data_IF_543357742486
#
_entry.id   IF_543357742486
#
_cell.length_a   1.000
_cell.length_b   1.000
_cell.length_c   1.000
_cell.angle_alpha   90.00
_cell.angle_beta   90.00
_cell.angle_gamma   90.00
#
_symmetry.space_group_name_H-M   'P 1'
#
loop_
_entity.id
_entity.type
_entity.pdbx_description
1 polymer ?
#
# COMPACT_ATOMS: atom_id res chain seq x y z
N UNK A 1 5.44 50.07 -33.82
CA UNK A 1 4.77 48.72 -34.08
C UNK A 1 5.94 47.46 -33.56
N UNK A 2 5.85 47.72 -32.09
CA UNK A 2 7.22 47.37 -31.40
C UNK A 2 6.29 46.21 -29.72
N UNK A 3 5.43 46.82 -29.90
CA UNK A 3 4.83 46.17 -28.28
C UNK A 3 4.22 44.72 -28.36
N UNK A 4 3.87 44.04 -29.36
CA UNK A 4 3.28 42.70 -29.94
C UNK A 4 4.41 42.05 -29.74
N UNK A 5 5.49 41.80 -30.14
CA UNK A 5 6.91 41.00 -30.12
C UNK A 5 6.66 40.15 -28.69
N UNK A 6 7.13 41.38 -27.56
CA UNK A 6 7.35 40.79 -26.20
C UNK A 6 6.47 40.04 -25.16
N UNK A 7 4.93 40.27 -25.67
CA UNK A 7 4.03 39.58 -24.92
C UNK A 7 4.02 38.32 -25.21
N UNK A 8 3.93 37.95 -26.24
CA UNK A 8 4.08 36.89 -27.31
C UNK A 8 5.19 35.89 -26.83
N UNK A 9 6.33 36.33 -26.73
CA UNK A 9 7.26 35.56 -25.95
C UNK A 9 7.59 34.89 -24.77
N UNK A 10 6.63 36.25 -24.00
CA UNK A 10 6.58 35.65 -22.50
C UNK A 10 5.20 34.34 -22.40
N UNK A 11 4.18 34.79 -22.83
CA UNK A 11 3.24 33.46 -22.80
C UNK A 11 3.65 32.32 -23.73
N UNK A 12 4.97 32.35 -24.77
CA UNK A 12 5.30 30.90 -25.58
C UNK A 12 5.88 30.05 -24.04
N UNK A 13 6.52 31.11 -23.22
CA UNK A 13 7.58 30.55 -21.94
C UNK A 13 6.46 30.13 -21.33
N UNK A 14 5.35 30.73 -20.48
CA UNK A 14 4.52 30.50 -19.89
C UNK A 14 3.38 28.74 -20.31
N UNK A 15 3.30 28.52 -21.80
CA UNK A 15 2.70 27.82 -21.86
C UNK A 15 4.03 26.69 -21.97
N UNK A 16 5.27 26.37 -22.43
CA UNK A 16 5.98 25.90 -22.61
C UNK A 16 6.24 25.28 -21.00
N UNK A 17 6.43 25.70 -20.08
CA UNK A 17 6.19 26.06 -18.52
C UNK A 17 4.96 25.12 -18.10
N UNK A 18 3.95 25.35 -18.47
CA UNK A 18 2.84 24.87 -18.12
C UNK A 18 2.91 23.26 -18.33
N UNK A 19 3.25 23.29 -19.69
CA UNK A 19 2.92 21.76 -20.75
C UNK A 19 4.19 21.26 -19.81
N UNK A 20 5.14 21.59 -19.40
CA UNK A 20 6.32 20.75 -18.83
C UNK A 20 5.81 20.54 -17.42
N UNK A 21 5.05 21.57 -16.76
CA UNK A 21 4.45 20.63 -15.19
C UNK A 21 3.28 19.75 -15.50
N UNK A 22 2.31 19.77 -16.45
CA UNK A 22 1.16 19.03 -16.77
C UNK A 22 1.97 17.50 -17.29
N UNK A 23 2.97 17.24 -18.42
CA UNK A 23 3.36 16.14 -18.57
C UNK A 23 4.53 15.15 -17.97
N UNK A 24 5.22 16.19 -17.12
CA UNK A 24 6.18 15.29 -16.14
C UNK A 24 5.85 15.66 -14.83
N UNK A 25 5.88 16.96 -14.52
CA UNK A 25 5.92 17.19 -12.62
C UNK A 25 4.70 16.79 -12.11
N UNK A 26 3.38 17.12 -12.67
CA UNK A 26 2.33 16.82 -11.45
C UNK A 26 1.84 15.59 -11.53
N UNK A 27 1.94 14.75 -12.39
CA UNK A 27 1.55 13.05 -13.06
C UNK A 27 2.87 12.45 -11.94
N UNK A 28 4.12 12.70 -11.84
CA UNK A 28 5.66 12.42 -11.07
C UNK A 28 4.85 12.23 -9.96
N UNK A 29 4.76 13.84 -9.35
CA UNK A 29 4.03 14.50 -7.72
C UNK A 29 2.88 13.58 -7.28
N UNK A 30 1.49 13.23 -8.07
CA UNK A 30 0.70 12.66 -7.66
C UNK A 30 1.04 10.91 -7.47
N UNK A 31 1.78 10.08 -8.58
CA UNK A 31 2.20 8.95 -8.64
C UNK A 31 3.17 9.07 -7.07
N UNK A 32 4.04 10.19 -6.59
CA UNK A 32 4.83 9.74 -5.47
C UNK A 32 3.57 9.68 -3.91
N UNK A 33 2.80 10.81 -4.24
CA UNK A 33 1.66 10.57 -2.81
C UNK A 33 1.08 9.32 -3.06
N UNK A 34 0.46 8.98 -3.77
CA UNK A 34 -0.57 7.57 -3.87
C UNK A 34 0.48 6.64 -3.56
N UNK A 35 1.73 6.45 -3.63
CA UNK A 35 2.77 5.74 -3.53
C UNK A 35 2.62 5.73 -2.04
N UNK A 36 3.40 7.04 -1.33
CA UNK A 36 3.14 7.10 -0.16
C UNK A 36 1.86 6.59 0.49
N UNK A 37 0.63 7.15 0.50
CA UNK A 37 -0.84 6.46 0.64
C UNK A 37 -0.54 4.94 0.72
N UNK A 38 -0.05 4.83 -0.19
CA UNK A 38 -0.40 2.96 -0.25
C UNK A 38 0.80 2.03 0.27
N UNK A 39 1.87 2.85 0.76
CA UNK A 39 2.74 2.52 1.76
C UNK A 39 2.25 2.73 2.93
N UNK A 40 1.56 3.91 3.57
CA UNK A 40 1.04 3.74 5.00
C UNK A 40 -0.36 2.95 5.15
N UNK A 41 -0.94 2.40 4.11
CA UNK A 41 -2.09 1.64 4.49
C UNK A 41 -1.37 0.20 4.69
N UNK A 42 -0.15 -0.17 4.06
CA UNK A 42 0.57 -1.42 4.32
C UNK A 42 0.24 -1.71 5.26
N UNK A 43 1.70 -0.34 5.89
CA UNK A 43 2.27 -0.05 7.66
C UNK A 43 1.20 -0.34 8.56
N UNK A 44 -0.15 0.40 8.14
CA UNK A 44 -1.37 0.24 9.08
C UNK A 44 -2.15 -1.35 9.43
N UNK A 45 -1.78 -1.93 8.28
CA UNK A 45 -2.54 -2.88 7.84
C UNK A 45 -1.86 -3.97 8.73
N UNK A 46 0.02 -3.85 8.70
CA UNK A 46 0.74 -4.81 9.43
C UNK A 46 0.76 -4.75 10.66
N UNK A 47 0.49 -3.58 11.39
CA UNK A 47 0.45 -2.96 12.46
C UNK A 47 -0.91 -3.42 13.10
N UNK A 48 -1.74 -3.39 12.54
CA UNK A 48 -3.29 -3.99 12.88
C UNK A 48 -3.05 -5.30 13.08
N UNK A 49 -2.79 -6.10 12.31
CA UNK A 49 -2.66 -7.72 12.41
C UNK A 49 -1.86 -8.13 13.64
N UNK A 50 -0.74 -7.22 13.87
CA UNK A 50 0.35 -7.85 15.13
C UNK A 50 -0.46 -7.23 16.05
N UNK A 51 -1.11 -6.62 16.17
CA UNK A 51 -1.74 -5.98 17.44
C UNK A 51 -2.90 -7.20 17.50
N UNK A 52 -3.89 -7.32 17.05
CA UNK A 52 -4.98 -8.66 16.40
C UNK A 52 -3.90 -10.03 16.93
N UNK A 53 -2.70 -10.38 16.67
CA UNK A 53 -2.37 -11.61 17.36
C UNK A 53 -1.98 -11.24 18.52
N UNK A 54 -1.45 -10.16 19.39
CA UNK A 54 -0.98 -10.14 20.70
C UNK A 54 -2.30 -9.86 21.43
N UNK A 55 -3.65 -9.72 21.14
CA UNK A 55 -4.76 -10.31 21.99
C UNK A 55 -5.36 -11.68 22.14
N UNK A 56 -4.49 -12.31 20.67
CA UNK A 56 -5.11 -13.39 20.77
C UNK A 56 -4.62 -14.69 21.57
N UNK A 57 -2.95 -14.12 21.72
CA UNK A 57 -1.62 -14.83 22.64
C UNK A 57 -2.15 -14.88 24.37
N UNK A 58 -2.72 -13.40 24.45
CA UNK A 58 -3.26 -13.10 25.86
C UNK A 58 -4.33 -13.85 26.58
N UNK A 59 -5.73 -13.97 24.94
CA UNK A 59 -6.66 -14.56 25.39
C UNK A 59 -5.74 -16.58 25.29
N UNK A 60 -5.45 -16.48 24.83
CA UNK A 60 -5.13 -18.08 25.23
C UNK A 60 -4.36 -18.35 26.21
N UNK A 61 -3.26 -17.23 26.63
CA UNK A 61 -2.60 -17.57 27.94
C UNK A 61 -3.72 -17.50 28.96
N UNK A 62 -4.76 -16.82 29.02
CA UNK A 62 -5.83 -16.58 30.26
C UNK A 62 -6.73 -17.63 30.06
N UNK A 63 -7.08 -18.59 28.90
CA UNK A 63 -7.74 -20.23 28.78
C UNK A 63 -6.84 -20.90 29.36
N UNK A 64 -5.58 -20.57 28.96
CA UNK A 64 -5.27 -22.27 29.31
C UNK A 64 -4.56 -21.86 30.81
N UNK A 65 -4.66 -20.62 31.56
CA UNK A 65 -4.33 -20.77 32.88
C UNK A 65 -5.87 -21.25 33.77
N UNK A 66 -6.64 -21.32 33.30
CA UNK A 66 -8.31 -22.15 33.76
C UNK A 66 -8.09 -23.37 33.44
N UNK A 67 -7.26 -24.41 32.87
CA UNK A 67 -7.62 -25.08 32.26
C UNK A 67 -7.26 -26.27 33.35
N UNK A 68 -7.88 -26.82 33.95
CA UNK A 68 -8.26 -28.27 34.68
C UNK A 68 -7.39 -29.60 34.92
N UNK A 69 -7.44 -29.70 33.26
CA UNK A 69 -6.95 -31.06 32.57
C UNK A 69 -6.11 -30.96 31.26
N UNK A 70 -5.29 -32.09 31.29
CA UNK A 70 -4.52 -32.12 30.00
C UNK A 70 -5.49 -32.14 28.66
N UNK A 71 -6.62 -32.38 28.73
CA UNK A 71 -7.83 -32.48 27.85
C UNK A 71 -8.08 -31.12 27.21
N UNK A 72 -8.29 -30.50 28.21
CA UNK A 72 -8.50 -28.93 28.12
C UNK A 72 -7.64 -27.96 27.46
N UNK A 73 -6.42 -28.04 27.89
CA UNK A 73 -5.24 -27.66 27.49
C UNK A 73 -4.86 -28.16 25.88
N UNK A 74 -5.13 -29.11 25.42
CA UNK A 74 -4.76 -29.59 24.11
C UNK A 74 -5.87 -29.02 23.32
N UNK A 75 -6.95 -28.98 23.73
CA UNK A 75 -8.44 -28.08 22.91
C UNK A 75 -7.48 -27.01 22.84
N UNK A 76 -7.39 -25.93 23.86
CA UNK A 76 -7.35 -24.78 23.43
C UNK A 76 -6.10 -24.60 22.80
N UNK A 77 -4.97 -25.29 22.69
CA UNK A 77 -3.61 -25.57 21.98
C UNK A 77 -4.08 -25.43 20.67
N UNK A 78 -5.01 -26.48 20.32
CA UNK A 78 -5.26 -26.93 18.68
C UNK A 78 -5.75 -25.75 18.02
N UNK A 79 -6.76 -25.35 18.94
CA UNK A 79 -7.84 -23.96 18.39
C UNK A 79 -6.93 -22.67 18.22
N UNK A 80 -6.06 -22.75 18.85
CA UNK A 80 -4.81 -21.61 18.87
C UNK A 80 -3.93 -21.86 17.40
N UNK A 81 -3.42 -23.06 17.08
CA UNK A 81 -2.83 -23.28 16.13
C UNK A 81 -3.57 -23.61 14.94
N UNK A 82 -4.90 -23.72 14.78
CA UNK A 82 -5.78 -23.51 13.72
C UNK A 82 -5.89 -22.23 13.52
N UNK A 83 -6.63 -21.76 14.66
CA UNK A 83 -6.48 -19.93 13.69
C UNK A 83 -5.31 -18.96 13.63
N UNK A 84 -4.11 -19.31 14.23
CA UNK A 84 -3.33 -18.43 13.73
C UNK A 84 -2.74 -19.26 12.43
N UNK A 85 -3.05 -20.30 12.10
CA UNK A 85 -2.65 -20.73 10.36
C UNK A 85 -3.54 -20.03 9.98
N UNK A 86 -4.67 -19.82 10.32
CA UNK A 86 -5.97 -19.34 9.05
C UNK A 86 -5.42 -17.61 8.93
N UNK A 87 -5.80 -16.72 10.00
CA UNK A 87 -5.44 -15.43 10.13
C UNK A 87 -3.58 -14.99 9.56
N UNK A 88 -2.39 -16.34 9.36
CA UNK A 88 -1.62 -15.88 8.65
C UNK A 88 -1.99 -16.20 7.24
N UNK A 89 -2.26 -16.94 6.72
CA UNK A 89 -3.09 -17.47 5.49
C UNK A 89 -3.38 -16.02 4.71
N UNK A 90 -4.43 -15.99 5.50
CA UNK A 90 -5.48 -14.63 4.87
C UNK A 90 -4.66 -13.42 4.94
N UNK A 91 -3.97 -13.02 6.23
CA UNK A 91 -2.65 -11.37 6.45
C UNK A 91 -1.94 -11.87 5.06
N UNK A 92 -1.25 -12.94 5.00
CA UNK A 92 -0.47 -13.06 3.44
C UNK A 92 -1.25 -12.71 2.24
N UNK A 93 -2.53 -13.28 2.05
CA UNK A 93 -2.72 -13.06 0.48
C UNK A 93 -3.46 -11.75 0.48
N UNK A 94 -3.96 -11.39 1.66
CA UNK A 94 -4.26 -9.80 1.61
C UNK A 94 -3.18 -8.41 1.54
N UNK A 95 -1.66 -8.79 1.99
CA UNK A 95 -0.49 -8.27 2.14
C UNK A 95 -0.30 -8.36 0.55
N UNK A 96 -0.10 -9.37 0.21
CA UNK A 96 0.23 -9.85 -1.52
C UNK A 96 -0.54 -8.61 -2.83
N UNK A 97 -1.79 -9.06 -2.14
CA UNK A 97 -2.79 -7.87 -3.14
C UNK A 97 -2.90 -6.66 -2.84
N UNK A 98 -2.40 -6.18 -1.64
CA UNK A 98 -1.70 -4.39 -1.47
C UNK A 98 -0.86 -4.01 -1.82
N UNK A 99 0.48 -5.21 -2.05
CA UNK A 99 1.83 -4.90 -2.54
C UNK A 99 1.72 -4.79 -4.41
N UNK A 100 0.48 -5.53 -5.23
CA UNK A 100 0.71 -5.86 -5.93
C UNK A 100 -0.07 -4.22 -6.76
N UNK A 101 -1.04 -3.78 -5.90
CA UNK A 101 -1.34 -2.66 -6.02
C UNK A 101 -0.84 -1.46 -5.97
N UNK A 102 0.44 -1.26 -5.68
CA UNK A 102 1.50 -0.48 -5.45
C UNK A 102 2.62 -0.61 -6.38
N UNK A 103 2.43 -1.53 -7.77
CA UNK A 103 3.50 -1.99 -8.46
C UNK A 103 2.58 -0.76 -9.90
N UNK A 104 3.57 0.01 -9.87
CA UNK A 104 2.74 0.84 -11.41
C UNK A 104 2.67 0.37 -12.62
N UNK A 105 1.41 0.33 -12.70
CA UNK A 105 1.16 -0.38 -13.79
C UNK A 105 1.53 0.42 -14.91
N UNK A 106 2.43 -0.70 -15.27
CA UNK A 106 2.86 -0.42 -16.82
C UNK A 106 2.26 0.35 -17.63
N UNK A 107 1.53 1.58 -17.88
CA UNK A 107 0.91 1.44 -19.01
C UNK A 107 1.63 1.89 -20.18
N UNK A 108 1.51 1.27 -21.51
CA UNK A 108 1.49 0.72 -22.80
C UNK A 108 1.47 1.83 -23.10
N UNK A 109 2.84 2.88 -22.73
CA UNK A 109 3.23 4.11 -23.69
C UNK A 109 4.79 3.83 -24.20
N UNK A 110 4.83 3.02 -24.78
CA UNK A 110 6.19 2.99 -25.68
C UNK A 110 5.59 2.89 -27.13
N UNK A 111 5.07 3.96 -27.50
CA UNK A 111 5.08 4.22 -29.08
C UNK A 111 5.90 4.05 -29.50
N UNK A 112 6.01 2.70 -30.82
CA UNK A 112 7.03 2.42 -31.39
C UNK A 112 8.02 3.39 -31.94
N UNK A 113 8.98 4.25 -31.98
CA UNK A 113 9.83 5.15 -32.77
C UNK A 113 10.14 4.25 -34.16
N UNK A 114 9.65 4.39 -34.95
CA UNK A 114 10.06 3.95 -36.20
C UNK A 114 11.38 4.20 -36.87
N UNK A 115 12.28 3.09 -36.88
CA UNK A 115 13.85 3.40 -37.34
C UNK A 115 13.57 3.84 -38.64
#
# INVERSE_FOLDING_TARGET
MAKKTTESTLSAGELAIEHLQEVGIRPMTAMGAAWIESMADLNREMIGFVADRIKEDVKVQQQLLHCKRPADFQKVQLAFFEKAYRQYTDQTGKLLKMSMELLPRASGGAKSTPL
#
